data_IF_197742569031
#
_entry.id   IF_197742569031
#
_cell.length_a   1.000
_cell.length_b   1.000
_cell.length_c   1.000
_cell.angle_alpha   90.00
_cell.angle_beta   90.00
_cell.angle_gamma   90.00
#
_symmetry.space_group_name_H-M   'P 1'
#
loop_
_entity.id
_entity.type
_entity.pdbx_description
1 polymer ?
#
# COMPACT_ATOMS: atom_id res chain seq x y z
N UNK A 1 6.51 41.75 -60.78
CA UNK A 1 6.92 41.53 -58.94
C UNK A 1 8.22 42.10 -58.17
N UNK A 2 7.97 43.19 -57.38
CA UNK A 2 8.55 44.08 -56.04
C UNK A 2 9.44 42.73 -55.85
N UNK A 3 10.92 43.03 -56.19
CA UNK A 3 11.67 42.05 -55.59
C UNK A 3 11.47 41.64 -54.13
N UNK A 4 10.99 42.66 -53.25
CA UNK A 4 10.82 42.33 -51.75
C UNK A 4 9.53 41.26 -51.40
N UNK A 5 8.67 41.31 -52.63
CA UNK A 5 7.47 40.33 -52.65
C UNK A 5 8.12 39.18 -52.97
N UNK A 6 9.45 38.65 -53.71
CA UNK A 6 9.81 37.70 -53.78
C UNK A 6 10.39 36.61 -52.42
N UNK A 7 10.53 38.26 -51.77
CA UNK A 7 11.72 37.52 -50.08
C UNK A 7 10.13 37.23 -49.94
N UNK A 8 8.94 37.93 -49.58
CA UNK A 8 8.12 37.45 -48.45
C UNK A 8 7.30 36.18 -48.83
N UNK A 9 7.43 35.89 -50.26
CA UNK A 9 6.67 34.93 -50.69
C UNK A 9 7.78 33.17 -50.21
N UNK A 10 9.24 34.14 -50.17
CA UNK A 10 9.70 32.54 -49.83
C UNK A 10 9.79 32.55 -48.36
N UNK A 11 9.90 33.42 -47.32
CA UNK A 11 9.43 33.28 -45.75
C UNK A 11 8.11 33.11 -45.68
N UNK A 12 6.73 33.05 -46.43
CA UNK A 12 5.95 31.88 -46.43
C UNK A 12 6.11 30.67 -46.85
N UNK A 13 6.57 30.45 -47.72
CA UNK A 13 7.07 29.05 -48.04
C UNK A 13 8.17 28.52 -47.01
N UNK A 14 8.93 29.13 -46.27
CA UNK A 14 9.46 28.28 -45.59
C UNK A 14 8.68 28.06 -44.54
N UNK A 15 7.39 29.06 -43.57
CA UNK A 15 6.62 28.76 -42.80
C UNK A 15 5.68 27.73 -43.10
N UNK A 16 5.38 27.49 -44.20
CA UNK A 16 4.72 26.25 -44.99
C UNK A 16 5.04 25.33 -44.67
N UNK A 17 6.42 25.00 -45.06
CA UNK A 17 7.18 23.65 -44.95
C UNK A 17 7.51 23.56 -43.51
N UNK A 18 7.59 24.52 -42.73
CA UNK A 18 7.87 24.41 -41.19
C UNK A 18 6.50 23.62 -40.69
N UNK A 19 5.29 24.10 -40.94
CA UNK A 19 3.89 23.38 -40.53
C UNK A 19 3.82 21.93 -41.27
N UNK A 20 4.29 21.84 -42.83
CA UNK A 20 4.50 20.49 -43.00
C UNK A 20 5.26 19.25 -42.25
N UNK A 21 6.64 19.86 -41.68
CA UNK A 21 7.39 19.47 -40.86
C UNK A 21 6.60 18.94 -39.35
N UNK A 22 6.29 19.61 -39.28
CA UNK A 22 5.32 19.37 -37.99
C UNK A 22 4.23 18.61 -37.50
N UNK A 23 3.01 18.96 -38.68
CA UNK A 23 2.42 17.69 -38.95
C UNK A 23 2.80 16.35 -39.19
N UNK A 24 3.88 16.11 -39.96
CA UNK A 24 4.67 15.26 -40.06
C UNK A 24 4.77 14.17 -38.74
N UNK A 25 5.61 15.40 -37.81
CA UNK A 25 5.88 14.47 -36.35
C UNK A 25 4.82 14.81 -35.97
N UNK A 26 3.88 15.47 -35.70
CA UNK A 26 2.56 15.21 -35.02
C UNK A 26 1.74 14.25 -35.49
N UNK A 27 2.06 13.54 -36.69
CA UNK A 27 1.58 12.11 -36.94
C UNK A 27 2.22 10.97 -36.55
N UNK A 28 3.40 11.47 -35.82
CA UNK A 28 3.70 9.94 -35.34
C UNK A 28 3.54 10.37 -33.55
N UNK A 29 3.04 11.74 -33.12
CA UNK A 29 2.28 11.97 -31.88
C UNK A 29 0.91 11.89 -31.62
N UNK A 30 0.08 11.82 -32.85
CA UNK A 30 -1.23 11.71 -32.78
C UNK A 30 -1.78 10.43 -32.97
N UNK A 31 -2.75 9.44 -31.67
CA UNK A 31 -3.57 8.84 -31.56
C UNK A 31 -4.19 9.13 -30.95
N UNK A 32 -5.44 9.06 -31.08
CA UNK A 32 -6.88 8.89 -30.49
C UNK A 32 -7.17 9.01 -28.52
N UNK A 33 -7.84 10.20 -28.17
CA UNK A 33 -8.84 10.59 -26.88
C UNK A 33 -7.60 11.34 -26.03
N UNK A 34 -6.75 12.19 -26.64
CA UNK A 34 -6.22 13.06 -25.95
C UNK A 34 -7.35 14.08 -26.01
N UNK A 35 -8.15 15.06 -25.41
CA UNK A 35 -8.63 16.16 -25.08
C UNK A 35 -8.08 17.18 -25.23
N UNK A 36 -6.47 17.39 -25.90
CA UNK A 36 -5.40 18.51 -25.75
C UNK A 36 -5.52 19.07 -27.04
N UNK A 37 -6.29 19.67 -27.59
CA UNK A 37 -6.54 19.86 -28.90
C UNK A 37 -5.56 22.05 -28.29
N UNK A 38 -5.65 22.12 -27.40
CA UNK A 38 -5.14 23.57 -27.64
C UNK A 38 -3.74 23.90 -27.18
N UNK A 39 -2.69 22.54 -27.20
CA UNK A 39 -1.55 22.87 -27.56
C UNK A 39 -0.96 22.90 -28.96
N UNK A 40 -1.25 21.87 -29.56
CA UNK A 40 -0.91 21.76 -30.90
C UNK A 40 -1.58 23.49 -31.59
N UNK A 41 -2.34 23.84 -31.72
CA UNK A 41 -2.47 25.37 -32.07
C UNK A 41 -1.66 26.14 -31.61
N UNK A 42 -0.94 26.31 -30.47
CA UNK A 42 0.03 27.05 -29.63
C UNK A 42 1.42 26.82 -31.11
N UNK A 43 1.96 25.89 -30.99
CA UNK A 43 2.90 25.62 -31.88
C UNK A 43 2.52 25.86 -33.16
N UNK A 44 1.37 26.03 -33.67
CA UNK A 44 0.69 26.38 -35.51
C UNK A 44 1.00 27.44 -34.94
N UNK A 45 0.34 28.68 -34.27
CA UNK A 45 0.44 29.63 -34.11
C UNK A 45 2.19 30.55 -33.83
N UNK A 46 3.00 30.08 -33.02
CA UNK A 46 4.47 30.01 -32.90
C UNK A 46 5.06 29.78 -34.77
N UNK A 47 4.91 28.95 -35.27
CA UNK A 47 5.46 28.74 -36.43
C UNK A 47 5.02 30.07 -37.84
N UNK A 48 3.54 30.40 -37.66
CA UNK A 48 3.11 31.54 -38.02
C UNK A 48 3.51 33.52 -37.83
N UNK A 49 4.13 33.19 -36.29
CA UNK A 49 4.58 34.15 -36.02
C UNK A 49 5.96 34.74 -36.34
N UNK A 50 6.76 32.98 -36.69
CA UNK A 50 8.09 33.19 -37.21
C UNK A 50 8.11 33.72 -38.89
N UNK A 51 7.06 33.67 -39.40
CA UNK A 51 7.11 34.20 -41.00
C UNK A 51 7.58 35.55 -40.87
N UNK A 52 7.25 36.77 -40.10
CA UNK A 52 7.66 38.11 -40.58
C UNK A 52 9.03 38.23 -40.21
N UNK A 53 9.74 37.21 -39.21
CA UNK A 53 10.90 37.42 -38.85
C UNK A 53 11.99 36.42 -39.71
N UNK A 54 11.83 35.75 -40.21
CA UNK A 54 12.33 35.00 -41.58
C UNK A 54 12.54 36.15 -42.53
N UNK A 55 11.51 36.52 -43.07
CA UNK A 55 11.45 37.96 -44.08
C UNK A 55 12.41 38.77 -43.39
N UNK A 56 12.11 39.16 -42.21
CA UNK A 56 13.66 40.09 -41.98
C UNK A 56 15.18 40.15 -42.20
N UNK A 57 15.37 38.47 -41.58
CA UNK A 57 16.30 37.98 -41.93
C UNK A 57 16.94 38.21 -43.48
N UNK A 58 15.87 37.32 -44.29
CA UNK A 58 15.86 37.11 -45.77
C UNK A 58 16.48 38.36 -46.32
N UNK A 59 15.53 39.35 -45.70
CA UNK A 59 15.54 40.98 -46.43
C UNK A 59 17.12 41.06 -45.86
N UNK A 60 17.53 41.40 -45.02
CA UNK A 60 19.05 41.12 -43.88
C UNK A 60 20.39 40.45 -45.22
N UNK A 61 20.29 39.42 -45.71
CA UNK A 61 21.28 38.62 -46.03
C UNK A 61 20.94 38.37 -47.36
N UNK A 62 19.90 39.43 -48.15
CA UNK A 62 19.75 39.84 -49.53
C UNK A 62 20.69 40.87 -49.90
N UNK A 63 20.46 42.20 -48.40
CA UNK A 63 21.02 42.88 -48.95
C UNK A 63 22.41 43.33 -48.68
N UNK A 64 22.95 42.66 -47.95
CA UNK A 64 24.48 42.28 -47.21
C UNK A 64 25.24 41.75 -48.29
N UNK A 65 24.26 40.46 -49.11
CA UNK A 65 25.06 39.62 -50.35
C UNK A 65 24.18 40.02 -51.49
N UNK A 66 24.14 41.52 -51.66
CA UNK A 66 23.65 41.84 -53.08
C UNK A 66 22.80 41.42 -53.96
N UNK A 67 21.89 40.69 -53.30
CA UNK A 67 20.90 39.56 -53.48
C UNK A 67 21.26 38.47 -54.35
N UNK A 68 22.61 37.88 -53.94
CA UNK A 68 23.53 36.66 -54.29
C UNK A 68 22.01 35.70 -54.43
N UNK A 69 21.64 34.94 -55.03
CA UNK A 69 20.64 33.67 -55.31
C UNK A 69 21.19 32.46 -54.26
N UNK A 70 22.77 32.38 -53.92
CA UNK A 70 22.62 30.93 -53.44
C UNK A 70 23.01 31.41 -52.21
N UNK A 71 23.16 32.63 -51.47
CA UNK A 71 23.37 33.08 -49.89
C UNK A 71 21.76 33.23 -49.52
N UNK A 72 21.06 33.64 -49.81
CA UNK A 72 19.28 33.70 -50.19
C UNK A 72 18.58 31.57 -49.63
N UNK A 73 19.33 30.82 -50.81
CA UNK A 73 19.21 29.29 -50.51
C UNK A 73 19.70 29.22 -49.65
N UNK A 74 20.98 28.91 -49.08
CA UNK A 74 21.52 28.38 -47.53
C UNK A 74 20.99 29.09 -46.70
N UNK A 75 20.46 30.47 -46.91
CA UNK A 75 19.47 31.20 -45.53
C UNK A 75 18.33 30.45 -45.22
N UNK A 76 18.07 30.25 -46.65
CA UNK A 76 15.94 29.16 -46.28
C UNK A 76 16.60 27.90 -45.93
N UNK A 77 17.87 27.07 -46.49
CA UNK A 77 17.60 25.62 -45.77
C UNK A 77 18.14 26.04 -44.36
N UNK A 78 18.75 26.64 -43.67
CA UNK A 78 19.42 26.94 -42.17
C UNK A 78 18.28 27.06 -41.26
N UNK A 79 17.23 28.32 -41.72
CA UNK A 79 16.01 28.57 -41.30
C UNK A 79 15.33 26.97 -40.89
N UNK A 80 14.89 26.46 -42.09
CA UNK A 80 13.88 25.46 -42.06
C UNK A 80 14.61 23.78 -41.19
N UNK A 81 16.17 23.96 -41.33
CA UNK A 81 16.56 23.28 -40.40
C UNK A 81 16.45 23.43 -39.06
N UNK A 82 16.94 24.69 -38.66
CA UNK A 82 16.90 25.07 -37.21
C UNK A 82 14.86 24.94 -36.79
N UNK A 83 14.25 25.10 -37.55
CA UNK A 83 12.76 24.60 -37.11
C UNK A 83 12.89 22.92 -37.20
N UNK A 84 13.26 22.62 -38.05
CA UNK A 84 13.26 21.03 -38.01
C UNK A 84 14.20 20.69 -36.23
N UNK A 85 15.31 20.93 -35.71
CA UNK A 85 16.21 20.56 -34.75
C UNK A 85 15.30 21.02 -33.40
N UNK A 86 14.28 22.17 -33.89
CA UNK A 86 13.35 22.90 -32.07
C UNK A 86 12.19 21.96 -32.03
N UNK A 87 11.99 21.77 -32.94
CA UNK A 87 10.51 20.83 -33.42
C UNK A 87 11.30 18.96 -32.99
N UNK A 88 12.30 18.42 -32.93
CA UNK A 88 12.67 17.23 -32.95
C UNK A 88 13.11 17.27 -31.29
N UNK A 89 13.83 18.39 -30.88
CA UNK A 89 14.41 18.53 -29.07
C UNK A 89 13.04 18.49 -28.26
N UNK A 90 11.99 19.76 -28.58
CA UNK A 90 10.41 19.10 -27.86
C UNK A 90 9.88 17.93 -28.18
N UNK A 91 9.61 17.81 -29.04
CA UNK A 91 9.08 16.07 -29.24
C UNK A 91 9.59 14.70 -28.57
N UNK A 92 10.88 15.09 -27.97
CA UNK A 92 11.43 14.07 -27.45
C UNK A 92 10.67 14.12 -26.00
N UNK A 93 10.47 15.12 -25.18
CA UNK A 93 9.95 15.08 -24.17
C UNK A 93 8.44 15.08 -24.43
N UNK A 94 7.72 15.05 -25.17
CA UNK A 94 6.10 14.65 -25.49
C UNK A 94 6.37 13.11 -25.52
N UNK A 95 7.34 12.64 -26.71
CA UNK A 95 7.39 11.15 -26.88
C UNK A 95 7.28 10.25 -25.46
N UNK A 96 8.20 10.95 -24.41
CA UNK A 96 8.39 10.45 -23.66
C UNK A 96 7.30 10.39 -22.41
N UNK A 97 6.84 11.33 -22.05
CA UNK A 97 5.30 11.54 -21.49
C UNK A 97 4.55 10.66 -21.86
N UNK A 98 4.22 10.22 -23.21
CA UNK A 98 3.37 9.46 -24.54
C UNK A 98 3.51 8.07 -23.78
N UNK A 99 4.93 7.56 -23.60
CA UNK A 99 5.21 6.33 -23.28
C UNK A 99 4.79 5.97 -22.09
N UNK A 100 5.01 6.89 -21.28
CA UNK A 100 4.62 6.28 -19.54
C UNK A 100 3.02 6.76 -19.33
N UNK A 101 2.97 7.71 -20.04
CA UNK A 101 0.96 7.49 -20.10
C UNK A 101 0.34 6.29 -20.45
N UNK A 102 1.21 5.47 -21.85
CA UNK A 102 0.82 4.11 -22.28
C UNK A 102 0.81 3.23 -21.65
N UNK A 103 2.75 3.44 -20.83
CA UNK A 103 2.31 2.28 -19.92
C UNK A 103 1.70 2.51 -18.50
N UNK A 104 1.08 3.69 -17.94
CA UNK A 104 0.27 3.88 -16.94
C UNK A 104 -0.89 2.97 -17.62
N UNK A 105 -1.87 3.58 -18.59
CA UNK A 105 -2.96 3.46 -19.21
C UNK A 105 -3.34 1.91 -19.04
N UNK A 106 -2.06 0.99 -19.28
CA UNK A 106 -1.61 -0.51 -19.52
C UNK A 106 -1.56 -1.42 -18.30
N UNK A 107 -1.10 -0.57 -17.20
CA UNK A 107 -0.72 -1.08 -15.87
C UNK A 107 -2.06 -1.47 -15.09
N UNK A 108 -1.77 -2.77 -14.64
CA UNK A 108 -2.95 -2.69 -13.10
C UNK A 108 -2.98 -2.15 -12.08
N UNK A 109 -4.36 -1.48 -11.57
CA UNK A 109 -5.04 -0.50 -10.99
C UNK A 109 -5.49 -1.26 -9.87
N UNK A 110 -5.88 -0.56 -8.76
CA UNK A 110 -6.71 -1.11 -7.63
C UNK A 110 -6.97 -0.07 -6.75
N UNK A 111 -8.13 0.02 -6.13
CA UNK A 111 -8.82 0.78 -5.31
C UNK A 111 -8.57 0.16 -3.65
N UNK A 112 -7.62 0.89 -3.22
CA UNK A 112 -6.66 0.66 -1.76
C UNK A 112 -6.16 1.79 -1.66
N UNK A 113 -5.68 1.86 -0.09
CA UNK A 113 -5.31 2.53 0.67
C UNK A 113 -4.00 2.18 1.70
N UNK A 114 -3.75 2.92 2.02
CA UNK A 114 -2.20 2.82 2.62
C UNK A 114 -2.41 2.84 4.33
N UNK A 115 -1.67 1.43 5.32
CA UNK A 115 -2.11 1.97 6.43
C UNK A 115 -0.34 2.17 7.68
N UNK A 116 -0.30 2.46 8.64
CA UNK A 116 0.78 2.07 9.49
C UNK A 116 0.16 1.42 10.67
N UNK A 117 0.93 0.08 11.12
CA UNK A 117 0.37 -0.43 12.41
C UNK A 117 1.67 -0.55 13.20
N UNK A 118 1.42 -0.47 14.74
CA UNK A 118 2.42 -0.41 15.31
C UNK A 118 2.14 -1.50 16.31
N UNK A 119 2.94 -2.19 17.55
CA UNK A 119 2.53 -2.95 18.78
C UNK A 119 2.02 -1.93 19.60
N UNK A 120 0.96 -2.35 20.24
CA UNK A 120 0.42 -1.71 21.65
C UNK A 120 1.17 -1.38 22.41
N UNK A 121 1.55 -0.26 22.70
CA UNK A 121 2.46 0.88 23.49
C UNK A 121 3.89 0.89 23.19
N UNK A 122 4.15 0.57 21.86
CA UNK A 122 5.06 0.87 21.00
C UNK A 122 4.93 2.13 20.50
N UNK A 123 5.10 3.29 20.95
CA UNK A 123 4.57 4.44 19.57
C UNK A 123 5.78 4.85 18.90
N UNK A 124 5.71 5.15 18.01
CA UNK A 124 6.63 5.53 16.60
C UNK A 124 6.18 6.89 15.85
N UNK A 125 6.79 7.86 15.22
CA UNK A 125 6.38 8.93 14.43
C UNK A 125 7.25 8.62 12.99
N UNK A 126 6.69 8.10 11.86
CA UNK A 126 7.08 8.49 10.42
C UNK A 126 7.86 9.95 10.53
N UNK A 127 9.05 9.33 9.73
CA UNK A 127 10.10 11.01 9.00
C UNK A 127 9.24 11.14 7.67
N UNK A 128 9.83 12.28 6.63
CA UNK A 128 9.14 13.02 5.49
C UNK A 128 9.11 11.85 4.22
N UNK A 129 10.34 11.29 4.39
CA UNK A 129 10.25 10.62 3.10
C UNK A 129 9.90 8.96 3.58
N UNK A 130 8.90 8.81 4.25
CA UNK A 130 8.57 7.62 4.47
C UNK A 130 7.26 7.58 3.49
N UNK A 131 7.16 6.32 2.77
CA UNK A 131 6.00 6.09 1.21
C UNK A 131 6.06 4.50 0.98
N UNK A 132 5.12 4.17 0.25
CA UNK A 132 4.91 3.36 -0.66
C UNK A 132 5.26 3.46 -2.00
N UNK A 133 6.37 3.61 -2.42
CA UNK A 133 6.92 4.05 -3.51
C UNK A 133 6.48 3.28 -4.97
N UNK A 134 6.08 4.18 -6.17
CA UNK A 134 5.41 3.70 -7.15
C UNK A 134 6.27 4.23 -8.49
N UNK A 135 6.60 3.34 -9.68
CA UNK A 135 7.89 3.59 -10.79
C UNK A 135 6.98 4.25 -11.72
N UNK A 136 5.25 3.90 -12.07
CA UNK A 136 4.63 3.92 -12.95
C UNK A 136 3.37 4.53 -12.54
N UNK A 137 4.07 6.12 -13.23
CA UNK A 137 3.08 7.23 -12.94
C UNK A 137 2.49 8.02 -14.45
N UNK A 138 1.29 8.52 -14.29
CA UNK A 138 1.16 9.63 -15.41
C UNK A 138 0.98 10.92 -15.09
N UNK A 139 0.20 11.14 -15.73
CA UNK A 139 0.13 13.35 -15.52
C UNK A 139 -0.84 13.29 -14.58
N UNK A 140 -1.66 12.42 -14.19
CA UNK A 140 -2.71 12.68 -12.79
C UNK A 140 -2.69 11.53 -12.40
N UNK A 141 -2.30 11.20 -11.20
CA UNK A 141 -2.27 10.06 -10.56
C UNK A 141 -3.32 10.37 -8.61
N UNK A 142 -3.87 9.50 -8.56
CA UNK A 142 -4.27 9.31 -7.10
C UNK A 142 -3.42 9.47 -6.38
N UNK A 143 -3.07 10.01 -5.26
CA UNK A 143 -2.18 10.52 -4.78
C UNK A 143 -2.97 9.41 -3.18
N UNK A 144 -1.40 8.65 -2.67
CA UNK A 144 -1.79 8.20 -1.44
C UNK A 144 -0.77 8.60 -0.49
N UNK A 145 -0.43 9.03 0.79
CA UNK A 145 0.21 9.64 1.44
C UNK A 145 0.30 8.99 3.03
N UNK A 146 1.42 8.91 3.56
CA UNK A 146 1.53 8.09 4.96
C UNK A 146 1.51 9.38 5.45
N UNK A 147 0.96 9.73 6.64
CA UNK A 147 0.97 10.96 7.47
C UNK A 147 2.22 10.86 8.06
N UNK A 148 3.30 11.88 8.08
CA UNK A 148 4.50 12.19 8.40
C UNK A 148 4.43 13.07 9.62
N UNK A 149 5.09 13.15 10.37
CA UNK A 149 5.30 13.43 11.72
C UNK A 149 4.22 13.84 12.65
N UNK A 150 3.11 12.63 12.49
CA UNK A 150 2.05 12.04 13.41
C UNK A 150 2.81 11.31 14.08
N UNK A 151 2.55 10.76 15.58
CA UNK A 151 2.51 9.80 16.24
C UNK A 151 1.73 8.55 16.14
N UNK A 152 2.29 6.90 15.64
CA UNK A 152 1.21 6.05 15.55
C UNK A 152 1.61 5.64 17.00
N UNK A 153 0.27 4.84 17.68
CA UNK A 153 0.03 4.26 18.60
C UNK A 153 -1.03 3.64 18.72
N UNK A 154 -1.03 2.41 17.79
CA UNK A 154 -2.50 1.53 17.47
C UNK A 154 -2.20 -0.42 17.97
N UNK A 155 -2.95 -0.87 16.97
CA UNK A 155 -2.90 -2.20 17.75
C UNK A 155 -1.91 -3.34 15.89
N UNK A 156 -1.62 -4.33 16.99
CA UNK A 156 -0.67 -5.10 15.73
C UNK A 156 -1.33 -5.70 14.87
N UNK A 157 -1.36 -5.63 13.33
CA UNK A 157 -1.89 -6.23 11.94
C UNK A 157 -3.28 -5.45 11.84
N UNK A 158 -3.75 -4.21 12.79
CA UNK A 158 -4.63 -3.40 12.35
C UNK A 158 -3.88 -1.57 12.00
N UNK A 159 -4.33 -1.66 10.68
CA UNK A 159 -3.64 -0.83 9.56
C UNK A 159 -4.84 0.83 10.19
N UNK A 160 -4.09 1.53 10.79
CA UNK A 160 -4.46 2.79 10.87
C UNK A 160 -4.57 3.68 8.86
N UNK A 161 -5.67 3.42 8.30
CA UNK A 161 -5.45 4.20 7.15
C UNK A 161 -4.93 5.73 6.98
N UNK A 162 -4.52 5.99 6.31
CA UNK A 162 -3.97 7.15 5.92
C UNK A 162 -4.31 7.83 4.76
N UNK A 163 -3.91 9.01 3.80
CA UNK A 163 -4.89 9.57 3.27
C UNK A 163 -4.52 9.19 1.57
N UNK A 164 -5.96 9.07 1.58
CA UNK A 164 -6.37 8.84 0.50
C UNK A 164 -7.00 10.28 -0.02
N UNK A 165 -6.85 10.67 -1.58
CA UNK A 165 -7.73 11.66 -2.72
C UNK A 165 -9.03 11.02 -2.72
N UNK A 166 -10.12 11.57 -2.32
CA UNK A 166 -11.90 11.69 -2.57
C UNK A 166 -12.08 11.08 -4.22
N UNK A 167 -11.30 12.08 -4.99
CA UNK A 167 -11.52 12.71 -6.37
C UNK A 167 -10.65 11.32 -7.06
N UNK A 168 -10.31 10.10 -6.35
CA UNK A 168 -9.23 9.78 -7.74
C UNK A 168 -9.16 8.52 -7.28
N UNK A 169 -8.87 7.41 -8.82
CA UNK A 169 -9.53 6.30 -9.43
C UNK A 169 -8.95 5.64 -8.46
N UNK A 170 -8.54 3.95 -9.53
CA UNK A 170 -7.73 2.81 -8.84
C UNK A 170 -6.06 3.40 -9.09
N UNK A 171 -5.42 3.15 -7.84
CA UNK A 171 -4.10 2.88 -7.81
C UNK A 171 -3.14 1.98 -8.39
N UNK A 172 -1.89 2.10 -9.28
CA UNK A 172 -0.65 1.41 -9.21
C UNK A 172 -0.34 0.55 -7.99
N UNK A 173 -0.14 -1.19 -7.99
CA UNK A 173 0.61 -1.37 -6.38
C UNK A 173 2.00 -0.58 -6.27
N UNK A 174 2.40 -0.67 -5.20
CA UNK A 174 3.81 -0.15 -4.70
C UNK A 174 5.06 -1.00 -5.65
N UNK A 175 6.34 -0.65 -6.22
CA UNK A 175 7.24 -1.24 -6.11
C UNK A 175 8.12 -1.61 -5.23
N UNK A 176 8.14 -0.39 -3.95
CA UNK A 176 8.64 -0.71 -3.06
C UNK A 176 8.61 0.24 -1.38
N UNK A 177 8.43 -0.42 -0.60
CA UNK A 177 8.23 0.23 0.48
C UNK A 177 9.30 0.98 0.92
N UNK A 178 9.69 2.32 1.75
CA UNK A 178 10.61 3.05 2.26
C UNK A 178 9.98 3.98 3.27
N UNK A 179 10.69 3.64 4.18
CA UNK A 179 10.20 3.89 5.81
C UNK A 179 11.19 4.21 6.39
N UNK A 180 11.21 5.45 7.43
CA UNK A 180 11.89 6.05 8.37
C UNK A 180 11.11 6.89 9.21
N UNK A 181 11.72 6.16 10.24
CA UNK A 181 10.52 6.48 11.41
C UNK A 181 11.58 6.92 13.36
N UNK A 182 10.84 7.43 14.13
CA UNK A 182 11.57 7.65 15.35
C UNK A 182 10.71 6.78 16.07
N UNK A 183 11.77 5.83 16.88
CA UNK A 183 10.46 5.05 17.99
C UNK A 183 11.21 5.81 19.12
N UNK A 184 10.04 5.83 20.33
CA UNK A 184 9.61 6.89 21.43
C UNK A 184 10.75 5.75 22.20
N UNK A 185 10.34 5.19 22.35
CA UNK A 185 10.69 4.17 23.63
C UNK A 185 11.72 3.73 23.59
N UNK A 186 12.51 3.69 22.31
CA UNK A 186 13.90 3.29 22.20
C UNK A 186 15.01 4.33 22.25
N UNK A 187 14.54 5.25 21.77
CA UNK A 187 15.10 6.94 21.71
C UNK A 187 16.36 6.90 20.00
N UNK A 188 15.32 5.76 19.20
CA UNK A 188 16.72 5.96 18.06
C UNK A 188 15.67 5.79 16.80
N UNK A 189 16.13 6.00 16.01
CA UNK A 189 15.34 6.27 14.18
C UNK A 189 16.15 5.04 13.64
N UNK A 190 15.16 4.91 12.42
CA UNK A 190 15.42 3.66 11.60
C UNK A 190 14.90 4.23 10.01
N UNK A 191 15.26 3.42 9.02
CA UNK A 191 15.29 3.84 7.89
C UNK A 191 15.52 1.69 7.07
N UNK A 192 14.01 1.99 6.54
CA UNK A 192 14.11 0.84 6.14
C UNK A 192 13.74 1.05 4.00
N UNK A 193 14.68 0.43 2.92
CA UNK A 193 14.54 0.63 1.81
C UNK A 193 14.21 -0.77 0.99
N UNK A 194 13.22 -1.28 0.71
CA UNK A 194 13.04 -2.54 0.08
C UNK A 194 12.00 -2.30 -1.34
N UNK A 195 12.58 -3.74 -2.15
CA UNK A 195 11.87 -4.08 -3.14
C UNK A 195 10.22 -4.47 -2.26
N UNK A 196 9.01 -4.18 -2.70
CA UNK A 196 7.85 -5.47 -2.82
C UNK A 196 7.42 -6.40 -4.06
N UNK A 197 7.03 -7.30 -3.95
CA UNK A 197 6.48 -8.15 -4.72
C UNK A 197 4.91 -7.57 -5.47
N UNK A 198 5.21 -7.07 -6.68
CA UNK A 198 4.02 -6.78 -6.70
C UNK A 198 3.09 -7.72 -7.62
N UNK A 199 3.97 -9.11 -8.16
CA UNK A 199 2.83 -10.30 -8.38
C UNK A 199 2.25 -10.89 -7.44
N UNK A 200 2.71 -11.29 -6.21
CA UNK A 200 2.25 -11.53 -4.90
C UNK A 200 0.75 -10.71 -4.91
N UNK A 201 1.04 -9.37 -4.77
CA UNK A 201 0.09 -8.34 -4.25
C UNK A 201 -0.96 -8.30 -5.06
N UNK A 202 -0.77 -8.09 -6.66
CA UNK A 202 -1.59 -8.66 -7.58
C UNK A 202 -2.67 -9.93 -7.31
N UNK A 203 -1.56 -10.78 -7.03
CA UNK A 203 -2.31 -12.16 -6.97
C UNK A 203 -3.24 -12.16 -5.73
N UNK A 204 -3.34 -11.59 -4.53
CA UNK A 204 -3.86 -11.33 -3.28
C UNK A 204 -5.20 -10.70 -3.95
N UNK A 205 -5.41 -9.00 -4.45
CA UNK A 205 -5.99 -8.68 -5.23
C UNK A 205 -7.15 -9.44 -5.80
N UNK A 206 -6.36 -9.91 -6.88
CA UNK A 206 -7.12 -10.37 -7.94
C UNK A 206 -7.97 -11.48 -7.11
N UNK A 207 -7.49 -12.32 -6.34
CA UNK A 207 -8.00 -13.50 -5.55
C UNK A 207 -9.25 -12.90 -4.40
N UNK A 208 -9.23 -12.33 -3.42
CA UNK A 208 -9.96 -11.42 -2.46
C UNK A 208 -10.17 -12.71 -1.67
N UNK A 209 -11.29 -12.30 -0.88
CA UNK A 209 -10.93 -13.03 0.53
C UNK A 209 -12.83 -13.58 0.18
N UNK A 210 -13.58 -14.33 1.45
CA UNK A 210 -14.30 -14.39 1.64
C UNK A 210 -15.13 -13.78 2.90
N UNK A 211 -16.37 -13.27 2.54
CA UNK A 211 -17.08 -12.46 3.46
C UNK A 211 -18.64 -12.75 3.15
N UNK A 212 -19.04 -12.87 4.76
CA UNK A 212 -20.95 -12.61 4.76
C UNK A 212 -21.33 -11.23 4.79
N UNK A 213 -21.82 -10.96 4.31
CA UNK A 213 -22.27 -9.61 4.25
C UNK A 213 -23.62 -9.35 5.25
N UNK A 214 -24.47 -9.98 5.55
CA UNK A 214 -26.03 -10.48 5.84
C UNK A 214 -25.27 -10.38 7.98
N UNK A 215 -24.48 -10.95 7.56
CA UNK A 215 -24.23 -11.54 9.22
C UNK A 215 -25.26 -13.07 9.75
N UNK A 216 -25.74 -13.75 8.43
CA UNK A 216 -26.71 -14.66 8.89
C UNK A 216 -25.84 -16.14 8.44
N UNK A 217 -24.55 -15.85 7.93
CA UNK A 217 -24.44 -17.11 7.68
C UNK A 217 -24.60 -17.84 6.62
N UNK A 218 -25.64 -17.29 5.50
CA UNK A 218 -26.15 -18.23 4.41
C UNK A 218 -25.37 -18.18 3.20
N UNK A 219 -24.69 -16.88 3.12
CA UNK A 219 -24.35 -16.58 2.22
C UNK A 219 -23.08 -15.74 2.30
N UNK A 220 -22.20 -16.01 1.62
CA UNK A 220 -20.94 -15.45 1.71
C UNK A 220 -20.55 -14.77 -0.05
N UNK A 221 -19.58 -14.09 0.32
CA UNK A 221 -19.46 -13.17 -1.54
C UNK A 221 -17.98 -12.93 -1.28
N UNK A 222 -17.46 -12.50 -2.60
CA UNK A 222 -16.07 -12.43 -2.85
C UNK A 222 -15.92 -10.91 -2.62
N UNK A 223 -15.32 -10.78 -1.56
CA UNK A 223 -15.06 -9.48 -0.81
C UNK A 223 -13.18 -8.98 -1.57
N UNK A 224 -13.05 -7.46 -1.26
CA UNK A 224 -11.43 -7.01 -2.20
C UNK A 224 -10.83 -6.64 -1.39
N UNK A 225 -9.36 -6.97 -1.28
CA UNK A 225 -8.58 -6.10 -0.39
C UNK A 225 -8.36 -4.97 -1.09
N UNK A 226 -8.67 -4.06 0.21
CA UNK A 226 -8.43 -2.32 -0.06
C UNK A 226 -7.43 -1.83 0.61
N UNK A 227 -6.52 -2.58 1.75
CA UNK A 227 -5.33 -1.75 2.11
C UNK A 227 -4.18 -2.47 2.05
N UNK A 228 -3.34 -1.99 2.19
CA UNK A 228 -1.84 -2.21 2.81
C UNK A 228 -1.37 -1.86 3.76
N UNK A 229 -1.21 -2.54 4.62
CA UNK A 229 -0.15 -1.88 6.11
C UNK A 229 1.18 -2.37 6.25
N UNK A 230 1.82 -1.31 6.80
CA UNK A 230 3.30 -1.69 7.42
C UNK A 230 3.08 -1.47 8.47
N UNK A 231 3.04 -2.38 9.25
CA UNK A 231 3.45 -2.76 10.78
C UNK A 231 4.88 -2.33 11.40
N UNK A 232 5.21 -1.23 12.32
CA UNK A 232 6.42 -1.18 12.67
C UNK A 232 6.98 -1.47 14.02
N UNK A 233 7.32 -2.26 14.73
CA UNK A 233 7.56 -2.68 15.96
C UNK A 233 8.96 -2.69 16.20
N UNK A 234 9.54 -2.72 17.68
CA UNK A 234 10.70 -2.63 18.56
C UNK A 234 11.83 -2.53 17.83
N UNK A 235 13.06 -2.41 17.90
CA UNK A 235 13.87 -3.20 17.26
C UNK A 235 14.26 -3.10 15.60
N UNK A 236 13.63 -2.34 14.81
CA UNK A 236 13.65 -2.48 13.34
C UNK A 236 13.08 -2.82 12.61
N UNK A 237 12.17 -3.39 13.56
CA UNK A 237 11.12 -5.01 12.52
C UNK A 237 10.32 -4.57 11.87
N UNK A 238 9.84 -5.22 10.05
CA UNK A 238 8.84 -4.17 9.88
C UNK A 238 8.01 -5.65 8.84
N UNK A 239 6.37 -5.76 9.32
CA UNK A 239 5.67 -6.68 8.69
C UNK A 239 4.79 -5.90 7.54
N UNK A 240 4.62 -6.58 6.67
CA UNK A 240 3.55 -6.12 5.56
C UNK A 240 2.94 -6.64 5.37
N UNK A 241 1.22 -6.50 5.50
CA UNK A 241 0.42 -7.15 5.72
C UNK A 241 -0.77 -6.53 4.11
N UNK A 242 -1.68 -7.02 3.52
CA UNK A 242 -2.66 -7.03 2.80
C UNK A 242 -4.06 -7.04 3.94
N UNK A 243 -5.28 -5.99 3.55
CA UNK A 243 -6.19 -6.37 4.72
C UNK A 243 -7.30 -5.40 3.95
N UNK A 244 -8.71 -6.03 4.42
CA UNK A 244 -9.84 -5.20 4.75
C UNK A 244 -10.99 -5.91 5.41
N UNK A 245 -12.15 -5.96 5.08
CA UNK A 245 -13.24 -5.84 6.53
C UNK A 245 -12.94 -7.63 6.93
N UNK A 246 -11.95 -7.68 8.00
CA UNK A 246 -11.85 -8.85 9.01
C UNK A 246 -10.99 -9.70 8.35
N UNK A 247 -10.27 -9.48 7.20
CA UNK A 247 -9.24 -10.24 6.62
C UNK A 247 -8.07 -9.72 6.36
N UNK A 248 -6.88 -10.00 7.10
CA UNK A 248 -5.78 -9.46 7.20
C UNK A 248 -4.62 -10.80 6.84
N UNK A 249 -3.56 -10.31 5.65
CA UNK A 249 -2.85 -11.63 5.48
C UNK A 249 -1.29 -10.99 5.22
N UNK A 250 -0.42 -11.52 6.04
CA UNK A 250 0.98 -11.50 6.39
C UNK A 250 1.55 -11.57 4.65
N UNK A 251 2.18 -10.63 4.37
CA UNK A 251 2.78 -10.41 3.17
C UNK A 251 4.47 -10.82 2.77
N UNK A 252 5.15 -10.15 3.69
CA UNK A 252 6.22 -10.12 3.63
C UNK A 252 6.67 -9.06 4.98
N UNK A 253 8.20 -9.58 5.73
CA UNK A 253 8.28 -9.20 6.94
C UNK A 253 9.64 -8.68 6.39
N UNK A 254 10.57 -7.79 6.85
CA UNK A 254 11.90 -6.93 6.62
C UNK A 254 12.22 -6.60 8.08
N UNK A 255 13.60 -5.92 8.37
CA UNK A 255 14.62 -5.51 8.55
C UNK A 255 15.23 -4.35 8.70
N UNK A 256 14.92 -3.29 9.30
CA UNK A 256 15.19 -1.71 9.18
C UNK A 256 16.58 -1.48 9.67
N UNK A 257 17.44 -0.67 9.45
CA UNK A 257 18.89 -0.02 9.68
C UNK A 257 18.87 0.79 11.05
N UNK A 258 19.38 0.76 11.88
CA UNK A 258 19.53 1.99 13.06
C UNK A 258 19.91 3.21 12.35
N UNK A 259 19.38 4.51 12.11
CA UNK A 259 20.27 5.33 11.49
C UNK A 259 20.93 6.87 12.38
N UNK A 260 21.83 6.94 12.31
CA UNK A 260 22.17 8.26 13.26
C UNK A 260 21.49 9.86 12.94
N UNK A 261 21.07 10.54 14.12
CA UNK A 261 20.46 11.42 13.88
C UNK A 261 21.44 12.70 13.21
N UNK A 262 22.26 12.27 12.77
CA UNK A 262 22.80 13.53 12.17
C UNK A 262 22.71 13.62 10.69
N UNK A 263 22.12 12.58 10.09
CA UNK A 263 21.80 12.26 8.77
C UNK A 263 20.54 12.94 8.39
N UNK A 264 19.76 13.15 9.38
CA UNK A 264 18.00 13.76 9.09
C UNK A 264 18.40 15.17 9.02
N UNK A 265 17.22 15.60 8.48
CA UNK A 265 17.07 16.79 8.05
C UNK A 265 16.57 17.55 9.67
N UNK A 266 16.57 18.83 9.43
CA UNK A 266 16.66 19.12 10.64
C UNK A 266 14.72 19.06 11.66
N UNK A 267 14.22 19.19 10.17
CA UNK A 267 12.54 19.00 10.57
C UNK A 267 12.15 17.40 10.66
N UNK A 268 12.52 16.51 10.75
CA UNK A 268 12.21 15.21 10.76
C UNK A 268 13.29 15.08 12.32
N UNK A 269 13.75 15.68 13.01
CA UNK A 269 14.68 15.22 14.49
C UNK A 269 13.57 15.69 15.28
N UNK A 270 13.02 14.73 16.09
CA UNK A 270 12.12 14.26 16.99
C UNK A 270 12.53 15.25 18.37
N UNK A 271 11.98 16.81 18.61
CA UNK A 271 12.53 17.16 19.85
C UNK A 271 12.15 16.52 21.22
N UNK A 272 13.04 16.93 22.15
CA UNK A 272 12.77 16.54 23.66
C UNK A 272 11.17 16.71 24.27
N UNK A 273 11.34 17.84 24.23
CA UNK A 273 9.46 17.83 24.78
C UNK A 273 8.77 17.21 24.33
N UNK A 274 8.35 16.85 23.14
CA UNK A 274 7.51 16.51 22.78
C UNK A 274 7.42 15.06 22.43
N UNK A 275 9.19 14.13 22.67
CA UNK A 275 9.39 12.82 22.82
C UNK A 275 8.71 12.83 24.69
N UNK A 276 9.15 13.78 25.55
CA UNK A 276 8.36 13.62 26.64
C UNK A 276 7.10 13.55 27.01
N UNK A 277 6.58 14.31 26.49
CA UNK A 277 5.25 14.52 26.26
C UNK A 277 4.74 13.20 26.03
N UNK A 278 5.31 12.71 24.60
CA UNK A 278 4.62 11.35 24.14
C UNK A 278 4.80 10.01 25.30
N UNK A 279 6.11 10.18 25.73
CA UNK A 279 6.18 8.93 26.99
C UNK A 279 5.42 9.37 28.37
N UNK A 280 5.19 10.22 28.75
CA UNK A 280 4.02 10.98 29.80
C UNK A 280 2.79 10.67 29.61
N UNK A 281 2.36 10.73 28.43
CA UNK A 281 0.63 9.81 28.05
C UNK A 281 0.07 9.12 28.41
N UNK A 282 -0.18 9.31 29.73
CA UNK A 282 -0.63 8.02 30.02
C UNK A 282 -2.90 8.21 29.67
N UNK A 283 -3.12 8.87 29.08
CA UNK A 283 -4.23 9.00 28.93
C UNK A 283 -4.78 8.17 28.44
N UNK A 284 -6.19 7.11 29.19
CA UNK A 284 -7.57 6.33 28.28
C UNK A 284 -8.41 6.83 27.50
N UNK A 285 -8.30 8.20 27.61
CA UNK A 285 -9.66 8.85 27.05
C UNK A 285 -9.76 8.76 25.69
N UNK A 286 -11.13 9.10 25.87
CA UNK A 286 -11.85 8.76 24.25
C UNK A 286 -11.77 10.63 23.60
N UNK A 287 -10.53 11.57 23.87
CA UNK A 287 -11.89 13.28 23.28
C UNK A 287 -9.92 12.80 22.73
N UNK A 288 -9.84 12.04 21.34
CA UNK A 288 -8.89 12.42 20.49
C UNK A 288 -7.64 12.94 20.73
N UNK A 289 -6.23 11.99 20.24
CA UNK A 289 -4.89 12.71 19.35
C UNK A 289 -4.58 11.06 19.61
N UNK A 290 -4.93 9.77 18.73
CA UNK A 290 -4.11 8.54 18.22
C UNK A 290 -4.35 7.49 19.35
N UNK A 291 -4.90 7.72 20.79
CA UNK A 291 -4.95 6.72 21.58
C UNK A 291 -3.58 5.77 22.35
N UNK A 292 -2.50 6.66 23.08
CA UNK A 292 -1.48 5.90 23.14
C UNK A 292 -2.08 5.41 24.81
N UNK A 293 -1.69 3.96 24.90
CA UNK A 293 -1.75 3.28 26.03
C UNK A 293 -0.23 3.04 26.16
N UNK A 294 1.02 3.45 26.89
CA UNK A 294 2.34 3.18 26.82
C UNK A 294 2.16 2.20 28.16
N UNK A 295 1.95 0.42 27.35
CA UNK A 295 2.18 -0.44 28.65
C UNK A 295 3.62 -0.97 29.24
N UNK A 296 4.45 -0.23 28.46
CA UNK A 296 6.02 -0.64 28.86
C UNK A 296 6.23 -0.17 30.22
N UNK A 297 5.44 -0.01 31.56
CA UNK A 297 6.02 0.33 32.68
C UNK A 297 7.67 0.04 33.05
N UNK A 298 8.45 0.45 32.71
CA UNK A 298 9.79 0.30 32.79
C UNK A 298 10.48 -1.13 32.63
N UNK A 299 9.42 -1.87 31.66
CA UNK A 299 9.87 -3.45 31.35
C UNK A 299 10.70 -3.41 30.22
N UNK A 300 11.38 -4.49 29.91
CA UNK A 300 12.17 -4.47 28.74
C UNK A 300 11.60 -5.00 27.55
N UNK A 301 11.97 -4.30 26.64
CA UNK A 301 11.59 -4.38 25.21
C UNK A 301 11.63 -5.80 24.70
N UNK A 302 9.90 -6.40 24.56
CA UNK A 302 10.88 -7.72 23.68
C UNK A 302 11.10 -7.80 22.25
N UNK A 303 12.52 -7.41 21.93
CA UNK A 303 12.81 -7.11 20.82
C UNK A 303 12.67 -8.67 19.41
N UNK A 304 12.34 -8.67 18.75
CA UNK A 304 11.99 -9.70 17.63
C UNK A 304 10.82 -10.77 18.50
N UNK A 305 9.91 -10.34 19.39
CA UNK A 305 8.82 -11.13 19.55
C UNK A 305 7.89 -11.16 18.15
N UNK A 306 7.50 -9.90 18.16
CA UNK A 306 6.65 -9.90 16.42
C UNK A 306 7.15 -10.83 15.18
N UNK A 307 8.27 -10.66 14.43
CA UNK A 307 9.04 -10.92 13.71
C UNK A 307 9.58 -12.46 14.05
N UNK A 308 9.47 -13.20 15.32
CA UNK A 308 10.02 -14.31 15.58
C UNK A 308 8.47 -15.13 16.12
N UNK A 309 8.71 -15.18 17.55
CA UNK A 309 8.06 -15.80 18.24
C UNK A 309 5.98 -15.88 17.58
N UNK A 310 5.68 -14.83 17.15
CA UNK A 310 4.51 -14.66 16.90
C UNK A 310 4.23 -14.99 15.49
N UNK A 311 5.18 -15.60 14.95
CA UNK A 311 5.16 -16.16 13.65
C UNK A 311 5.53 -17.01 13.43
N UNK A 312 5.72 -17.75 14.78
CA UNK A 312 5.93 -19.53 14.60
C UNK A 312 4.51 -20.03 14.30
N UNK A 313 5.13 -20.99 13.10
CA UNK A 313 3.61 -21.96 12.70
C UNK A 313 3.84 -23.51 12.95
N UNK A 314 2.80 -24.24 13.64
CA UNK A 314 2.52 -25.39 13.60
C UNK A 314 1.64 -26.13 12.98
N UNK A 315 1.82 -26.97 12.68
CA UNK A 315 0.53 -27.56 12.05
C UNK A 315 -0.68 -28.07 12.67
N UNK A 316 -1.48 -27.43 12.66
CA UNK A 316 -2.87 -27.88 13.56
C UNK A 316 -4.72 -26.95 12.87
N UNK A 317 -5.62 -27.76 13.36
CA UNK A 317 -6.43 -26.96 12.74
C UNK A 317 -7.93 -27.06 14.02
N UNK A 318 -8.96 -26.15 14.12
CA UNK A 318 -9.91 -26.04 14.86
C UNK A 318 -10.82 -27.45 15.05
N UNK A 319 -11.38 -28.06 15.62
CA UNK A 319 -12.55 -28.68 15.64
C UNK A 319 -13.62 -28.41 17.06
N UNK A 320 -14.63 -27.86 16.79
CA UNK A 320 -15.89 -27.56 17.23
C UNK A 320 -16.72 -28.90 17.44
N UNK A 321 -16.63 -29.15 18.74
CA UNK A 321 -17.72 -30.15 19.02
C UNK A 321 -19.33 -29.36 18.88
N UNK A 322 -20.50 -30.42 18.21
CA UNK A 322 -21.87 -30.53 18.19
C UNK A 322 -22.56 -30.10 18.93
N UNK A 323 -22.82 -29.31 19.64
CA UNK A 323 -24.14 -28.94 20.63
C UNK A 323 -25.28 -28.37 20.83
N UNK A 324 -25.57 -28.99 19.05
CA UNK A 324 -26.89 -28.22 18.70
C UNK A 324 -27.22 -27.20 17.52
N UNK A 325 -25.53 -26.73 17.33
CA UNK A 325 -25.78 -25.94 16.04
C UNK A 325 -25.91 -25.83 14.87
N UNK A 326 -26.66 -24.98 14.58
CA UNK A 326 -27.23 -25.57 12.48
C UNK A 326 -26.08 -24.21 11.76
N UNK A 327 -25.41 -23.29 12.03
CA UNK A 327 -24.93 -22.86 11.32
C UNK A 327 -23.35 -22.02 12.21
N UNK A 328 -22.26 -21.42 11.49
CA UNK A 328 -21.74 -21.18 12.34
C UNK A 328 -20.60 -20.83 11.14
N UNK A 329 -19.41 -19.33 11.90
CA UNK A 329 -18.50 -18.19 11.58
C UNK A 329 -17.28 -18.78 12.67
N UNK A 330 -16.02 -18.98 12.01
CA UNK A 330 -15.21 -19.32 13.27
C UNK A 330 -14.26 -17.90 12.79
N UNK A 331 -13.85 -16.85 13.49
CA UNK A 331 -12.85 -16.22 12.93
C UNK A 331 -11.83 -16.17 13.74
N UNK A 332 -10.40 -16.12 13.19
CA UNK A 332 -9.10 -16.13 13.99
C UNK A 332 -8.98 -14.58 14.11
N UNK A 333 -7.68 -14.01 14.78
CA UNK A 333 -7.29 -12.89 15.57
C UNK A 333 -5.63 -13.68 15.82
N UNK A 334 -4.78 -13.77 15.17
CA UNK A 334 -3.32 -14.38 15.75
C UNK A 334 -2.44 -13.15 15.85
N UNK A 335 -1.78 -13.55 16.81
CA UNK A 335 -0.40 -12.94 17.84
C UNK A 335 0.37 -12.37 16.72
N UNK A 336 0.72 -12.61 15.20
CA UNK A 336 1.54 -12.18 14.37
C UNK A 336 0.28 -10.92 13.78
N UNK A 337 -1.03 -10.65 14.04
CA UNK A 337 -1.61 -9.29 13.52
C UNK A 337 -2.51 -10.40 12.09
N UNK A 338 -2.09 -11.14 11.40
CA UNK A 338 -2.99 -12.23 10.70
C UNK A 338 -4.66 -11.85 11.47
N UNK A 339 -5.78 -11.96 10.41
CA UNK A 339 -6.84 -12.51 10.72
C UNK A 339 -7.97 -12.52 9.79
N UNK A 340 -8.60 -13.94 10.06
CA UNK A 340 -9.77 -14.24 8.93
C UNK A 340 -10.39 -14.96 9.19
N UNK A 341 -11.26 -15.29 8.80
CA UNK A 341 -12.73 -16.39 9.22
C UNK A 341 -13.01 -17.07 8.09
N UNK A 342 -13.49 -18.24 8.72
CA UNK A 342 -14.32 -19.60 8.21
C UNK A 342 -15.71 -19.93 8.15
N UNK A 343 -16.68 -20.36 7.56
CA UNK A 343 -17.75 -20.08 7.53
C UNK A 343 -18.52 -21.73 7.15
N UNK A 344 -19.17 -22.66 7.64
CA UNK A 344 -19.91 -23.60 7.56
C UNK A 344 -19.15 -24.55 7.64
N UNK A 345 -19.09 -25.19 6.26
CA UNK A 345 -18.63 -26.31 5.54
C UNK A 345 -16.72 -26.35 5.68
N UNK A 346 -16.82 -24.97 5.71
CA UNK A 346 -14.74 -25.01 5.26
C UNK A 346 -14.80 -24.81 6.83
N UNK A 347 -15.42 -24.77 7.68
CA UNK A 347 -14.70 -24.78 9.42
C UNK A 347 -14.51 -26.71 9.68
N UNK A 348 -15.45 -27.35 8.82
CA UNK A 348 -15.86 -29.04 9.33
C UNK A 348 -14.77 -29.34 8.62
N UNK A 349 -14.42 -28.95 7.49
CA UNK A 349 -13.35 -29.24 5.97
C UNK A 349 -12.20 -29.11 5.92
N UNK A 350 -11.84 -28.53 7.49
CA UNK A 350 -11.02 -27.62 7.55
C UNK A 350 -9.20 -28.97 7.51
N UNK A 351 -8.74 -28.61 6.63
CA UNK A 351 -7.46 -29.60 7.06
C UNK A 351 -5.88 -29.13 7.80
N UNK A 352 -5.37 -29.76 8.84
CA UNK A 352 -4.18 -29.61 9.09
C UNK A 352 -3.53 -28.40 8.20
N UNK A 353 -3.11 -27.32 9.00
CA UNK A 353 -1.92 -26.40 7.83
C UNK A 353 -0.96 -26.26 9.13
N UNK A 354 -0.32 -25.26 8.16
CA UNK A 354 0.92 -24.66 9.14
C UNK A 354 0.61 -23.41 9.15
N UNK A 355 0.60 -22.95 10.43
CA UNK A 355 -0.10 -21.58 11.10
C UNK A 355 -0.02 -21.00 12.09
N UNK A 356 0.24 -19.62 12.32
CA UNK A 356 0.44 -19.03 13.93
C UNK A 356 -0.45 -19.31 14.58
N UNK A 357 -0.25 -19.21 15.83
CA UNK A 357 -1.24 -19.54 16.73
C UNK A 357 -2.20 -17.99 17.22
N UNK A 358 -3.48 -18.30 17.38
CA UNK A 358 -4.43 -17.36 17.56
C UNK A 358 -4.31 -16.72 18.79
N UNK A 359 -4.41 -15.47 19.27
CA UNK A 359 -4.39 -14.33 20.38
C UNK A 359 -6.48 -14.50 20.74
N UNK A 360 -7.00 -14.64 19.76
CA UNK A 360 -8.35 -15.20 19.82
C UNK A 360 -9.01 -15.86 18.89
N UNK A 361 -10.00 -16.61 19.69
CA UNK A 361 -11.29 -17.14 18.54
C UNK A 361 -12.57 -16.28 18.71
N UNK A 362 -12.86 -16.16 17.89
CA UNK A 362 -15.26 -15.54 17.84
C UNK A 362 -15.47 -16.54 16.89
N UNK A 363 -16.18 -17.43 17.78
CA UNK A 363 -16.86 -18.03 17.04
C UNK A 363 -18.67 -17.62 17.29
N UNK A 364 -19.00 -17.29 16.34
CA UNK A 364 -20.67 -16.69 15.65
C UNK A 364 -21.50 -18.20 15.10
N UNK A 365 -22.35 -18.03 15.93
CA UNK A 365 -23.25 -19.54 15.56
C UNK A 365 -24.65 -19.33 16.06
N UNK A 366 -25.40 -20.15 15.43
CA UNK A 366 -26.66 -20.18 15.77
C UNK A 366 -27.05 -21.46 16.16
N UNK A 367 -28.43 -21.38 16.88
CA UNK A 367 -28.98 -21.81 17.72
C UNK A 367 -30.04 -22.23 18.46
N UNK A 368 -31.41 -22.93 18.01
CA UNK A 368 -32.39 -22.51 18.30
C UNK A 368 -33.21 -21.54 17.56
N UNK A 369 -32.84 -21.15 16.34
CA UNK A 369 -33.55 -19.38 15.50
C UNK A 369 -32.42 -18.59 15.76
N UNK A 370 -31.33 -18.28 17.23
CA UNK A 370 -30.92 -17.49 18.13
C UNK A 370 -29.46 -17.06 17.30
N UNK A 371 -28.70 -15.74 17.24
CA UNK A 371 -27.64 -15.66 17.06
C UNK A 371 -26.87 -15.65 18.29
N UNK A 372 -25.61 -16.06 18.70
CA UNK A 372 -24.89 -16.04 19.74
C UNK A 372 -23.14 -15.90 19.09
N UNK A 373 -22.26 -15.49 20.09
CA UNK A 373 -21.12 -15.28 19.80
C UNK A 373 -20.27 -16.09 21.25
N UNK A 374 -19.16 -17.15 20.73
CA UNK A 374 -18.62 -17.43 21.59
C UNK A 374 -17.22 -16.46 21.33
N UNK A 375 -16.92 -15.98 22.12
CA UNK A 375 -15.27 -15.06 22.33
C UNK A 375 -14.38 -15.83 22.91
N UNK A 376 -13.12 -16.81 22.53
CA UNK A 376 -12.20 -17.63 23.38
C UNK A 376 -11.05 -16.33 23.39
N UNK A 377 -10.43 -15.64 24.25
CA UNK A 377 -8.98 -15.67 24.13
C UNK A 377 -8.56 -15.87 24.99
N UNK A 378 -6.63 -16.32 24.17
CA UNK A 378 -6.07 -17.18 24.83
C UNK A 378 -4.86 -16.29 25.38
N UNK A 379 -4.44 -17.20 26.70
CA UNK A 379 -3.23 -16.57 27.57
C UNK A 379 -1.75 -16.79 26.66
N UNK A 380 -1.12 -15.93 26.14
CA UNK A 380 0.02 -16.19 25.12
C UNK A 380 0.98 -17.34 25.86
N UNK A 381 1.47 -17.07 27.06
CA UNK A 381 2.33 -18.33 27.92
C UNK A 381 2.04 -19.41 27.48
N UNK A 382 0.93 -20.04 28.79
CA UNK A 382 -0.18 -21.22 28.09
C UNK A 382 -0.10 -21.94 27.32
N UNK A 383 -0.37 -21.39 26.10
CA UNK A 383 -0.64 -21.21 24.63
C UNK A 383 0.35 -21.57 24.12
N UNK A 384 1.73 -21.01 23.88
CA UNK A 384 2.37 -21.38 23.31
C UNK A 384 3.59 -22.59 24.17
N UNK A 385 3.41 -22.43 24.93
CA UNK A 385 4.08 -23.72 26.05
C UNK A 385 3.20 -24.81 25.35
N UNK A 386 1.93 -25.05 25.78
CA UNK A 386 1.27 -26.14 25.31
C UNK A 386 1.45 -26.63 24.30
N UNK A 387 1.29 -25.52 23.08
CA UNK A 387 2.03 -26.26 21.89
C UNK A 387 3.41 -27.10 21.22
N UNK A 388 4.06 -26.30 22.07
CA UNK A 388 5.54 -26.63 22.24
C UNK A 388 5.83 -27.67 22.41
N UNK A 389 4.86 -28.07 24.22
CA UNK A 389 5.08 -30.03 24.71
C UNK A 389 4.83 -30.69 24.27
N UNK A 390 3.00 -30.39 22.92
CA UNK A 390 2.84 -31.56 21.73
C UNK A 390 3.42 -31.93 20.82
N UNK A 391 4.00 -30.73 20.31
CA UNK A 391 4.59 -30.25 18.93
C UNK A 391 5.88 -30.70 19.08
N UNK A 392 6.66 -31.89 19.49
CA UNK A 392 7.97 -32.67 19.26
C UNK A 392 8.66 -32.13 18.31
N UNK A 393 7.59 -32.32 16.78
CA UNK A 393 8.20 -31.74 15.32
C UNK A 393 7.21 -30.79 14.94
N UNK A 394 7.63 -29.58 14.39
CA UNK A 394 6.53 -29.08 13.64
C UNK A 394 5.95 -29.16 12.77
N UNK A 395 5.73 -30.37 12.55
CA UNK A 395 4.91 -31.11 11.81
C UNK A 395 4.00 -31.67 11.97
N UNK A 396 3.81 -31.82 13.16
CA UNK A 396 3.48 -33.03 14.43
C UNK A 396 1.89 -32.33 13.91
N UNK A 397 0.68 -33.21 13.80
CA UNK A 397 -0.59 -32.82 13.60
C UNK A 397 -1.75 -32.81 14.93
N UNK A 398 -1.78 -31.61 15.28
CA UNK A 398 -2.47 -30.64 16.22
C UNK A 398 -3.44 -30.49 16.06
N UNK A 399 -4.80 -30.52 16.92
CA UNK A 399 -6.07 -30.50 16.99
C UNK A 399 -6.10 -29.47 17.98
N UNK A 400 -6.72 -28.64 17.79
CA UNK A 400 -7.56 -27.41 18.74
C UNK A 400 -9.42 -27.43 19.35
N UNK A 401 -9.49 -28.69 20.02
CA UNK A 401 -10.57 -28.46 20.39
C UNK A 401 -11.46 -28.00 21.11
N UNK A 402 -12.57 -27.15 20.39
CA UNK A 402 -13.51 -26.47 21.18
C UNK A 402 -15.00 -26.93 21.91
N UNK A 403 -14.95 -26.93 22.83
CA UNK A 403 -16.05 -27.67 23.46
C UNK A 403 -17.35 -26.90 24.29
N UNK A 404 -17.97 -26.88 23.54
CA UNK A 404 -18.96 -26.19 24.43
C UNK A 404 -20.59 -26.81 25.09
N UNK A 405 -21.05 -26.92 25.80
CA UNK A 405 -22.54 -27.34 26.25
C UNK A 405 -23.32 -27.26 25.49
N UNK A 406 -24.35 -28.21 25.57
CA UNK A 406 -25.88 -27.85 25.02
C UNK A 406 -26.39 -26.65 25.74
N UNK A 407 -26.31 -26.59 26.94
CA UNK A 407 -26.84 -25.08 27.30
C UNK A 407 -26.62 -24.15 27.36
N UNK A 408 -24.92 -23.72 27.06
CA UNK A 408 -24.29 -23.23 26.40
C UNK A 408 -23.16 -22.67 27.74
N UNK A 409 -23.44 -23.04 29.13
CA UNK A 409 -22.77 -22.77 30.25
C UNK A 409 -21.26 -22.89 30.43
N UNK A 410 -20.89 -24.14 29.47
CA UNK A 410 -19.96 -24.64 29.57
C UNK A 410 -18.76 -24.70 28.74
N UNK A 411 -17.51 -23.95 28.41
CA UNK A 411 -17.10 -24.15 27.27
C UNK A 411 -15.54 -24.62 27.99
N UNK A 412 -15.06 -25.68 27.30
CA UNK A 412 -13.34 -25.97 27.29
C UNK A 412 -12.54 -26.30 25.74
N UNK A 413 -11.93 -26.10 26.01
CA UNK A 413 -10.48 -26.11 24.71
C UNK A 413 -9.55 -26.69 24.94
N UNK A 414 -9.36 -27.90 24.53
CA UNK A 414 -7.68 -28.32 24.77
C UNK A 414 -7.42 -28.96 23.21
N UNK A 415 -5.62 -28.97 23.79
CA UNK A 415 -5.13 -29.13 22.73
C UNK A 415 -4.67 -30.61 22.75
N UNK A 416 -5.06 -31.61 21.17
CA UNK A 416 -4.62 -32.98 21.42
C UNK A 416 -3.70 -33.15 20.10
N UNK A 417 -2.64 -34.15 20.53
CA UNK A 417 -1.69 -34.55 19.56
C UNK A 417 -1.57 -36.57 20.15
N UNK A 418 -1.54 -37.33 19.34
CA UNK A 418 -1.09 -38.10 19.27
C UNK A 418 -1.60 -38.94 20.80
N UNK A 419 -2.83 -39.36 20.90
CA UNK A 419 -3.72 -39.77 22.05
C UNK A 419 -3.55 -39.17 23.42
N UNK A 420 -2.53 -37.86 23.32
CA UNK A 420 -2.74 -36.72 24.60
C UNK A 420 -3.44 -35.35 24.18
N UNK A 421 -3.89 -34.92 25.62
CA UNK A 421 -4.54 -33.76 25.46
C UNK A 421 -4.27 -33.20 26.84
N UNK A 422 -4.05 -32.09 26.82
CA UNK A 422 -3.84 -30.73 27.50
C UNK A 422 -5.13 -29.85 27.43
N UNK A 423 -5.49 -29.49 28.36
CA UNK A 423 -6.74 -28.31 28.64
C UNK A 423 -5.75 -26.88 28.57
N UNK A 424 -6.62 -25.79 28.51
CA UNK A 424 -5.98 -24.79 28.43
C UNK A 424 -6.62 -23.61 29.23
N UNK A 425 -6.52 -23.81 31.03
CA UNK A 425 -7.00 -23.34 31.62
C UNK A 425 -6.62 -22.06 32.19
N UNK A 426 -5.57 -21.07 31.40
CA UNK A 426 -5.46 -19.80 32.23
C UNK A 426 -5.71 -19.43 30.99
N UNK A 427 -7.30 -19.47 30.17
CA UNK A 427 -7.64 -18.43 29.16
C UNK A 427 -8.17 -16.82 29.58
N UNK A 428 -7.98 -16.03 29.18
CA UNK A 428 -8.04 -14.74 29.34
C UNK A 428 -9.44 -14.46 29.71
N UNK A 429 -10.54 -14.89 28.17
CA UNK A 429 -11.62 -14.80 28.10
C UNK A 429 -12.25 -15.69 27.88
N UNK A 430 -13.77 -15.99 28.28
CA UNK A 430 -14.20 -17.40 27.95
C UNK A 430 -15.51 -16.59 28.07
N UNK A 431 -16.18 -16.32 27.14
CA UNK A 431 -17.47 -15.55 26.61
C UNK A 431 -18.76 -16.01 26.24
N UNK A 432 -19.53 -16.60 26.50
CA UNK A 432 -20.92 -16.38 25.11
C UNK A 432 -21.91 -15.60 25.39
N UNK A 433 -22.08 -14.81 24.60
CA UNK A 433 -23.80 -13.54 24.28
C UNK A 433 -24.33 -14.11 23.53
N UNK A 434 -25.57 -14.02 23.75
CA UNK A 434 -26.81 -13.88 22.67
C UNK A 434 -26.15 -12.26 21.30
N UNK A 435 -26.39 -12.71 20.68
CA UNK A 435 -26.11 -11.17 19.41
C UNK A 435 -27.50 -10.23 19.14
#
# INVERSE_FOLDING_TARGET
>A
MKYYLKIFLLSVAIGIVDILIYLFFLQFQIIHNSSYVPQELFVIVLILSAIPIHFVILFLVSFLFKRNRKALKITSALLILICIFALWGTSGEERARYSNEMAYAKTEKYNYQQGIATPEGYPIQLLSESRFAISVKGDRNPVTLLETGKVYSNQWGVGQSTFKSSDDGDIVLPDSLNLYWYSFLEDKYYALNTAVDKAMLSNFFKKGFRHDINGTLEETIQGKYDELIAGIAPGGDVVLWISSFNDTREIAVFKAEEINRTTLKDYDVVREDVRKEVLNDTCSCEDNRQFRRIVNHNSPIPFGIWTGKYRSKFNWKVEITDFGQTKMGLKFGFFNGERYQLFNEAIIQQTLEQRPLPEYLLLTFFKDGKKYNAYLEFDEQELYNTFKLLAYDPNESLILRVSISSDLKQTSVTLQAKGKSLSLENMKAVEIYAK
#
